data_IF_399520098182
#
_entry.id   IF_399520098182
#
_cell.length_a   1.000
_cell.length_b   1.000
_cell.length_c   1.000
_cell.angle_alpha   90.00
_cell.angle_beta   90.00
_cell.angle_gamma   90.00
#
_symmetry.space_group_name_H-M   'P 1'
#
loop_
_entity.id
_entity.type
_entity.pdbx_description
1 polymer ?
#
# COMPACT_ATOMS: atom_id res chain seq x y z
N UNK A 1 3.13 -12.82 6.44
CA UNK A 1 1.95 -12.26 5.81
C UNK A 1 0.73 -11.91 7.14
N UNK A 2 0.59 -12.66 8.48
CA UNK A 2 -0.01 -12.47 9.19
C UNK A 2 -0.74 -11.59 9.65
N UNK A 3 0.30 -10.06 9.90
CA UNK A 3 0.09 -9.04 10.73
C UNK A 3 -0.81 -8.05 9.48
N UNK A 4 -0.52 -8.50 8.13
CA UNK A 4 -1.14 -7.86 7.03
C UNK A 4 -2.81 -8.14 6.90
N UNK A 5 -2.59 -9.48 7.43
CA UNK A 5 -3.85 -10.04 6.93
C UNK A 5 -4.77 -9.49 8.40
N UNK A 6 -4.27 -9.26 9.73
CA UNK A 6 -4.99 -9.28 10.39
C UNK A 6 -5.20 -7.38 10.27
N UNK A 7 -4.26 -6.55 9.81
CA UNK A 7 -4.74 -5.31 9.51
C UNK A 7 -5.45 -5.36 8.24
N UNK A 8 -5.93 -5.93 7.52
CA UNK A 8 -7.00 -5.93 6.99
C UNK A 8 -8.28 -5.96 7.44
N UNK A 9 -8.56 -7.20 7.99
CA UNK A 9 -9.54 -7.87 8.84
C UNK A 9 -10.03 -6.79 9.58
N UNK A 10 -9.10 -5.62 10.42
CA UNK A 10 -9.74 -4.71 11.42
C UNK A 10 -10.30 -3.54 10.35
N UNK A 11 -10.35 -3.35 9.33
CA UNK A 11 -10.67 -2.43 8.45
C UNK A 11 -12.34 -2.73 8.44
N UNK A 12 -13.21 -2.18 8.57
CA UNK A 12 -14.79 -2.07 8.90
C UNK A 12 -15.01 -1.59 7.22
N UNK A 13 -15.67 -2.52 6.76
CA UNK A 13 -16.60 -2.06 5.56
C UNK A 13 -17.29 -0.91 5.56
N UNK A 14 -17.19 0.19 4.41
CA UNK A 14 -17.82 1.28 4.55
C UNK A 14 -19.21 1.34 3.79
N UNK A 15 -19.49 0.38 2.89
CA UNK A 15 -20.67 -0.15 2.33
C UNK A 15 -20.26 0.22 1.07
N UNK A 16 -19.13 1.21 0.45
CA UNK A 16 -18.66 1.75 -0.88
C UNK A 16 -17.27 0.46 -1.06
N UNK A 17 -17.75 -0.11 -2.27
CA UNK A 17 -16.55 -1.64 -3.06
C UNK A 17 -15.31 -0.61 -3.27
N UNK A 18 -15.36 0.85 -3.80
CA UNK A 18 -14.32 0.96 -4.21
C UNK A 18 -13.42 1.74 -2.97
N UNK A 19 -14.16 2.40 -2.09
CA UNK A 19 -12.96 3.22 -1.19
C UNK A 19 -12.69 1.64 -0.23
N UNK A 20 -13.50 0.70 -0.11
CA UNK A 20 -12.82 -0.10 0.61
C UNK A 20 -11.58 -0.53 0.26
N UNK A 21 -11.63 -1.13 -1.09
CA UNK A 21 -10.68 -1.56 -1.91
C UNK A 21 -9.32 -0.66 -1.53
N UNK A 22 -9.24 0.37 -1.83
CA UNK A 22 -8.23 1.52 -1.51
C UNK A 22 -8.14 1.80 -0.40
N UNK A 23 -8.88 1.71 0.76
CA UNK A 23 -8.41 1.62 2.02
C UNK A 23 -7.67 0.31 2.61
N UNK A 24 -7.94 -1.01 2.32
CA UNK A 24 -7.15 -1.96 2.33
C UNK A 24 -6.08 -2.18 1.54
N UNK A 25 -5.98 -1.49 0.09
CA UNK A 25 -4.56 -1.73 -0.41
C UNK A 25 -3.78 -0.59 0.10
N UNK A 26 -4.02 0.31 0.58
CA UNK A 26 -2.70 1.44 1.13
C UNK A 26 -2.02 0.71 1.94
N UNK A 27 -2.19 0.14 2.87
CA UNK A 27 -1.44 -0.37 4.47
C UNK A 27 -1.15 -1.71 2.86
N UNK A 28 -1.31 -2.30 2.48
CA UNK A 28 -0.64 -3.11 1.81
C UNK A 28 0.40 -2.82 0.95
N UNK A 29 0.49 -1.90 0.02
CA UNK A 29 1.55 -1.26 -0.34
C UNK A 29 2.92 -0.59 0.13
N UNK A 30 2.09 0.18 1.38
CA UNK A 30 3.21 0.75 2.33
C UNK A 30 3.82 -0.70 3.10
N UNK A 31 3.06 -1.35 3.33
CA UNK A 31 4.18 -2.50 3.72
C UNK A 31 4.90 -3.32 2.48
N UNK A 32 4.76 -2.80 1.61
CA UNK A 32 5.77 -3.73 0.39
C UNK A 32 6.87 -2.22 0.18
N UNK A 33 6.54 -1.18 0.37
CA UNK A 33 7.72 -0.69 0.27
C UNK A 33 8.84 -0.74 1.52
N UNK A 34 8.25 -0.65 2.78
CA UNK A 34 8.87 -0.82 4.04
C UNK A 34 9.48 -2.62 3.70
N UNK A 35 9.50 -3.58 3.02
CA UNK A 35 9.97 -4.46 2.93
C UNK A 35 11.02 -4.14 1.75
N UNK A 36 10.38 -3.82 0.65
CA UNK A 36 11.72 -3.21 -0.28
C UNK A 36 12.80 -2.68 0.06
N UNK A 37 12.17 -1.79 1.39
CA UNK A 37 13.45 -1.20 1.94
C UNK A 37 14.20 -1.92 2.53
N UNK A 38 13.69 -2.68 3.13
CA UNK A 38 15.15 -3.64 4.27
C UNK A 38 15.52 -4.29 3.25
N UNK A 39 15.20 -4.87 1.91
CA UNK A 39 15.65 -5.35 1.26
C UNK A 39 17.20 -4.84 0.88
N UNK A 40 16.71 -3.32 0.40
CA UNK A 40 17.83 -2.28 -0.10
C UNK A 40 18.93 -1.77 0.90
N UNK A 41 18.69 -2.25 1.89
CA UNK A 41 19.73 -2.28 3.06
C UNK A 41 20.56 -3.01 3.78
N UNK A 42 19.78 -4.35 3.39
CA UNK A 42 20.36 -5.60 4.16
C UNK A 42 20.39 -6.78 2.82
N UNK A 43 19.92 -6.89 2.15
CA UNK A 43 20.16 -7.90 1.31
C UNK A 43 20.81 -7.81 0.54
N UNK A 44 21.62 -8.85 -0.48
CA UNK A 44 22.39 -8.77 -0.98
C UNK A 44 22.50 -9.68 -2.70
N UNK A 45 21.35 -10.06 -2.53
CA UNK A 45 20.84 -10.59 -4.02
C UNK A 45 21.11 -9.70 -4.82
N UNK A 46 21.77 -9.05 -6.29
CA UNK A 46 21.83 -7.78 -7.09
C UNK A 46 19.76 -8.49 -7.31
N UNK A 47 19.40 -9.57 -8.08
CA UNK A 47 18.18 -9.36 -8.65
C UNK A 47 17.01 -9.00 -7.61
N UNK A 48 17.36 -9.06 -6.53
CA UNK A 48 15.95 -8.51 -5.29
C UNK A 48 16.45 -7.17 -5.02
N UNK A 49 17.29 -6.75 -5.13
CA UNK A 49 17.70 -5.27 -5.06
C UNK A 49 17.16 -4.57 -5.67
N UNK A 50 17.37 -5.24 -6.89
CA UNK A 50 16.88 -4.54 -8.33
C UNK A 50 15.04 -4.68 -8.06
N UNK A 51 15.04 -5.71 -8.15
CA UNK A 51 13.24 -5.53 -8.19
C UNK A 51 13.35 -4.74 -7.24
N UNK A 52 13.13 -4.74 -5.33
CA UNK A 52 13.01 -4.09 -4.88
C UNK A 52 12.73 -2.75 -5.17
N UNK A 53 13.95 -1.98 -5.62
CA UNK A 53 13.34 -0.79 -6.25
C UNK A 53 12.82 -0.61 -7.10
N UNK A 54 12.16 -1.43 -8.07
CA UNK A 54 11.32 -1.22 -8.86
C UNK A 54 9.90 -0.87 -8.11
N UNK A 55 9.54 -2.06 -6.79
CA UNK A 55 8.59 -2.30 -6.03
C UNK A 55 8.43 -0.41 -5.35
N UNK A 56 9.43 -0.09 -5.01
CA UNK A 56 9.24 1.23 -4.33
C UNK A 56 8.78 2.35 -5.12
N UNK A 57 9.42 2.33 -6.53
CA UNK A 57 8.66 3.19 -7.10
C UNK A 57 7.60 2.86 -7.53
N UNK A 58 6.94 1.52 -8.09
CA UNK A 58 5.93 1.53 -8.48
C UNK A 58 5.03 1.79 -7.74
N UNK A 59 4.87 1.39 -6.20
CA UNK A 59 4.23 1.23 -5.00
C UNK A 59 3.84 2.83 -4.74
N UNK A 60 4.55 3.84 -4.51
CA UNK A 60 4.68 5.10 -4.55
C UNK A 60 3.72 5.73 -5.51
N UNK A 61 3.88 5.20 -6.59
CA UNK A 61 3.06 6.00 -7.58
C UNK A 61 1.42 5.62 -7.61
N UNK A 62 1.52 4.17 -7.11
CA UNK A 62 0.24 3.48 -6.80
C UNK A 62 -0.22 3.99 -5.62
N UNK A 63 0.05 4.40 -4.31
CA UNK A 63 0.12 5.32 -3.54
C UNK A 63 -0.86 6.78 -3.30
N UNK A 64 -0.21 6.89 -4.14
CA UNK A 64 -0.15 8.82 -4.60
C UNK A 64 -1.52 8.60 -5.34
N UNK A 65 -1.49 7.98 -6.59
CA UNK A 65 -3.13 7.78 -7.23
C UNK A 65 -4.29 7.20 -5.95
N UNK A 66 -4.14 6.66 -4.99
CA UNK A 66 -4.97 5.98 -4.49
C UNK A 66 -5.05 6.95 -2.99
N UNK A 67 -4.47 7.90 -2.57
CA UNK A 67 -4.57 8.99 -1.97
C UNK A 67 -5.41 10.26 -2.62
N UNK A 68 -5.03 10.19 -3.88
CA UNK A 68 -5.65 11.64 -4.65
C UNK A 68 -7.21 11.47 -4.60
N UNK A 69 -7.69 10.09 -5.32
CA UNK A 69 -8.42 9.19 -5.37
C UNK A 69 -9.82 9.51 -4.01
N UNK A 70 -8.79 8.91 -2.92
CA UNK A 70 -9.57 8.94 -1.77
C UNK A 70 -10.20 10.74 -1.73
N UNK A 71 -9.38 11.50 -1.98
CA UNK A 71 -8.93 13.15 -1.82
C UNK A 71 -10.51 12.85 -2.37
N UNK A 72 -10.77 12.96 -4.01
CA UNK A 72 -11.52 13.63 -4.38
C UNK A 72 -13.45 12.72 -4.17
N UNK A 73 -12.60 11.38 -3.04
CA UNK A 73 -14.07 11.19 -3.72
C UNK A 73 -14.26 10.99 -2.11
N UNK A 74 -13.27 9.77 -1.72
CA UNK A 74 -13.56 9.01 -0.41
C UNK A 74 -13.37 10.14 1.06
N UNK A 75 -12.43 10.76 0.98
CA UNK A 75 -12.79 12.16 2.07
C UNK A 75 -13.70 12.76 1.97
N UNK A 76 -14.10 13.39 1.05
CA UNK A 76 -15.24 14.25 0.70
C UNK A 76 -16.07 14.00 1.13
N UNK A 77 -16.66 12.90 1.59
CA UNK A 77 -17.79 12.52 1.86
C UNK A 77 -17.57 12.45 3.30
N UNK A 78 -16.86 13.34 3.68
CA UNK A 78 -16.38 13.35 5.44
C UNK A 78 -16.84 14.51 5.67
N UNK A 79 -16.90 15.49 5.17
CA UNK A 79 -17.71 17.04 5.37
C UNK A 79 -19.10 17.00 6.53
#
# INVERSE_FOLDING_TARGET
MEKMHAGMQSIEPSGDNDTDFVRLMLPHHQAAIDMAKAELAHGKDPQMRRLAQEIITDQQSEIELMQLWLKQHGSTSQK
#
